data_IF_793076357508
#
_entry.id   IF_793076357508
#
_cell.length_a   1.000
_cell.length_b   1.000
_cell.length_c   1.000
_cell.angle_alpha   90.00
_cell.angle_beta   90.00
_cell.angle_gamma   90.00
#
_symmetry.space_group_name_H-M   'P 1'
#
loop_
_entity.id
_entity.type
_entity.pdbx_description
1 polymer ?
#
# COMPACT_ATOMS: atom_id res chain seq x y z
N UNK A 1 -14.60 18.26 -29.42
CA UNK A 1 -15.10 18.31 -28.22
C UNK A 1 -14.96 16.71 -27.91
N UNK A 2 -15.79 15.66 -28.78
CA UNK A 2 -15.30 14.67 -28.74
C UNK A 2 -13.99 13.73 -28.14
N UNK A 3 -12.91 14.08 -28.53
CA UNK A 3 -11.63 13.35 -28.73
C UNK A 3 -11.11 14.08 -27.54
N UNK A 4 -11.67 15.08 -26.78
CA UNK A 4 -11.05 15.59 -25.77
C UNK A 4 -11.76 15.04 -24.61
N UNK A 5 -13.14 14.34 -24.61
CA UNK A 5 -13.66 13.41 -23.90
C UNK A 5 -13.52 12.10 -23.88
N UNK A 6 -13.08 11.36 -24.99
CA UNK A 6 -12.69 10.28 -24.60
C UNK A 6 -11.39 10.00 -24.25
N UNK A 7 -10.09 11.11 -24.48
CA UNK A 7 -8.81 10.97 -23.82
C UNK A 7 -8.90 11.44 -22.38
N UNK A 8 -10.13 12.11 -21.74
CA UNK A 8 -9.62 12.23 -20.50
C UNK A 8 -10.30 10.71 -20.01
N UNK A 9 -11.40 10.02 -20.77
CA UNK A 9 -11.82 8.88 -20.00
C UNK A 9 -10.76 7.52 -20.23
N UNK A 10 -10.28 7.24 -21.31
CA UNK A 10 -8.99 6.26 -21.45
C UNK A 10 -8.28 6.15 -20.58
N UNK A 11 -7.63 7.83 -20.02
CA UNK A 11 -6.54 7.85 -19.17
C UNK A 11 -6.85 7.29 -17.70
N UNK A 12 -7.62 7.68 -17.02
CA UNK A 12 -8.52 6.93 -15.57
C UNK A 12 -8.50 5.27 -15.98
N UNK A 13 -8.64 4.57 -17.03
CA UNK A 13 -8.95 3.20 -17.33
C UNK A 13 -8.16 2.30 -17.46
N UNK A 14 -6.57 2.62 -18.26
CA UNK A 14 -5.38 2.53 -17.94
C UNK A 14 -4.82 2.44 -17.08
N UNK A 15 -4.61 4.20 -16.02
CA UNK A 15 -4.17 3.58 -14.55
C UNK A 15 -5.17 2.64 -13.56
N UNK A 16 -6.03 2.54 -14.17
CA UNK A 16 -6.81 1.79 -12.71
C UNK A 16 -6.52 0.09 -13.17
N UNK A 17 -6.35 0.07 -14.57
CA UNK A 17 -5.78 -1.75 -15.13
C UNK A 17 -4.56 -2.02 -14.95
N UNK A 18 -3.32 -0.80 -15.04
CA UNK A 18 -1.82 -1.22 -14.06
C UNK A 18 -2.42 -1.13 -13.01
N UNK A 19 -2.79 -0.62 -11.91
CA UNK A 19 -2.97 -0.88 -10.65
C UNK A 19 -3.72 -2.49 -10.29
N UNK A 20 -4.59 -2.66 -11.02
CA UNK A 20 -4.91 -4.08 -10.54
C UNK A 20 -4.44 -4.88 -11.04
N UNK A 21 -3.56 -5.28 -12.05
CA UNK A 21 -2.39 -5.97 -12.14
C UNK A 21 -1.17 -6.25 -11.54
N UNK A 22 -0.82 -4.42 -11.31
CA UNK A 22 -0.25 -4.86 -9.97
C UNK A 22 -0.38 -4.77 -8.79
N UNK A 23 -1.42 -4.88 -8.29
CA UNK A 23 -2.03 -5.55 -6.85
C UNK A 23 -1.77 -7.21 -7.06
N UNK A 24 -2.36 -7.91 -8.11
CA UNK A 24 -2.27 -9.23 -8.23
C UNK A 24 -0.78 -9.52 -8.00
N UNK A 25 0.14 -9.03 -9.23
CA UNK A 25 1.69 -9.41 -8.47
C UNK A 25 1.75 -9.45 -7.47
N UNK A 26 1.89 -8.33 -6.86
CA UNK A 26 2.19 -7.98 -5.25
C UNK A 26 1.56 -8.94 -4.37
N UNK A 27 0.08 -9.54 -4.39
CA UNK A 27 -0.66 -10.11 -3.97
C UNK A 27 -0.13 -11.67 -3.70
N UNK A 28 0.73 -12.24 -5.44
CA UNK A 28 1.36 -13.38 -4.79
C UNK A 28 2.64 -13.32 -4.49
N UNK A 29 2.91 -12.49 -4.48
CA UNK A 29 4.64 -12.48 -3.82
C UNK A 29 4.58 -12.25 -2.45
N UNK A 30 3.54 -11.47 -1.90
CA UNK A 30 3.22 -11.47 -0.17
C UNK A 30 2.89 -12.57 0.55
N UNK A 31 1.60 -13.37 -0.74
CA UNK A 31 1.89 -14.82 -0.43
C UNK A 31 2.62 -15.41 -0.13
N UNK A 32 3.45 -15.66 -0.97
CA UNK A 32 4.70 -16.09 -1.17
C UNK A 32 5.53 -15.97 -0.13
N UNK A 33 6.04 -14.50 0.26
CA UNK A 33 6.88 -14.10 1.32
C UNK A 33 6.36 -15.00 2.71
N UNK A 34 4.78 -14.90 3.12
CA UNK A 34 4.23 -15.32 4.21
C UNK A 34 4.97 -16.96 4.47
N UNK A 35 4.82 -17.94 3.46
CA UNK A 35 5.16 -18.94 3.60
C UNK A 35 6.77 -19.18 3.56
N UNK A 36 7.30 -18.53 2.99
CA UNK A 36 9.08 -18.77 3.51
C UNK A 36 8.91 -18.23 4.95
N UNK A 37 8.60 -16.90 5.68
CA UNK A 37 8.83 -16.40 7.25
C UNK A 37 7.83 -17.71 7.90
N UNK A 38 6.66 -18.89 7.66
CA UNK A 38 6.57 -19.31 8.18
C UNK A 38 7.69 -20.26 8.32
N UNK A 39 8.22 -20.64 7.17
CA UNK A 39 9.45 -21.55 7.10
C UNK A 39 10.56 -21.56 7.82
N UNK A 40 10.97 -20.17 7.86
CA UNK A 40 11.91 -19.81 8.11
C UNK A 40 11.70 -19.60 10.04
N UNK A 41 10.47 -19.19 10.30
CA UNK A 41 10.46 -19.64 11.55
C UNK A 41 10.64 -21.04 12.33
N UNK A 42 10.16 -22.10 11.60
CA UNK A 42 10.07 -23.92 11.61
C UNK A 42 11.68 -23.79 11.81
N UNK A 43 12.48 -23.35 11.11
CA UNK A 43 13.99 -24.06 11.12
C UNK A 43 14.20 -23.50 11.83
N UNK A 44 14.40 -22.00 12.29
CA UNK A 44 15.42 -21.21 12.86
C UNK A 44 15.00 -21.03 14.50
N UNK A 45 13.59 -22.29 14.43
CA UNK A 45 13.33 -22.25 15.80
C UNK A 45 13.11 -21.16 17.00
N UNK A 46 13.25 -19.86 16.16
CA UNK A 46 12.98 -18.92 17.02
C UNK A 46 11.25 -18.20 16.44
N UNK A 47 10.58 -18.84 17.27
CA UNK A 47 9.00 -18.27 17.75
C UNK A 47 8.58 -16.99 17.91
N UNK A 48 9.53 -16.60 18.72
CA UNK A 48 9.09 -14.77 19.16
C UNK A 48 9.28 -14.16 18.27
N UNK A 49 10.48 -14.16 17.46
CA UNK A 49 10.47 -13.08 16.07
C UNK A 49 9.72 -13.71 15.01
N UNK A 50 9.89 -14.73 14.67
CA UNK A 50 9.11 -15.72 13.45
C UNK A 50 7.57 -15.36 13.78
N UNK A 51 7.19 -15.53 15.04
CA UNK A 51 5.55 -15.24 14.69
C UNK A 51 5.39 -13.68 14.66
N UNK A 52 6.12 -12.60 14.96
CA UNK A 52 5.88 -11.27 14.48
C UNK A 52 5.89 -10.76 13.51
N UNK A 53 7.15 -11.79 12.62
CA UNK A 53 7.41 -11.47 11.00
C UNK A 53 6.57 -12.05 10.25
N UNK A 54 5.85 -13.33 10.72
CA UNK A 54 4.40 -14.07 9.94
C UNK A 54 2.96 -13.04 9.96
N UNK A 55 3.09 -12.62 10.79
CA UNK A 55 2.15 -11.67 11.58
C UNK A 55 1.97 -10.33 10.29
N UNK A 56 3.18 -9.89 10.40
CA UNK A 56 3.64 -8.65 9.33
C UNK A 56 3.40 -9.15 7.88
N UNK A 57 3.57 -10.22 7.24
CA UNK A 57 3.54 -10.67 6.16
C UNK A 57 2.06 -10.96 5.99
N UNK A 58 1.34 -11.82 6.58
CA UNK A 58 -0.23 -11.58 6.50
C UNK A 58 -1.02 -10.09 6.83
N UNK A 59 -1.08 -9.63 7.95
CA UNK A 59 -1.46 -8.43 7.73
C UNK A 59 -1.33 -7.51 6.72
N UNK A 60 0.09 -7.39 5.94
CA UNK A 60 0.04 -6.93 4.59
C UNK A 60 -0.42 -7.68 3.17
N UNK A 61 -0.33 -8.88 3.51
CA UNK A 61 -1.29 -9.62 2.45
C UNK A 61 -2.71 -9.19 2.44
N UNK A 62 -3.43 -9.09 3.40
CA UNK A 62 -4.44 -8.96 3.66
C UNK A 62 -5.52 -7.27 3.56
N UNK A 63 -4.08 -6.13 3.53
CA UNK A 63 -3.57 -5.07 2.98
C UNK A 63 -4.13 -5.09 1.64
N UNK A 64 -3.32 -6.00 1.03
CA UNK A 64 -3.35 -6.16 -0.27
C UNK A 64 -4.81 -6.33 -0.90
N UNK A 65 -5.20 -7.61 -0.39
CA UNK A 65 -6.79 -8.34 -0.58
C UNK A 65 -7.21 -6.44 -0.79
N UNK A 66 -7.91 -6.26 0.30
CA UNK A 66 -8.61 -5.10 0.74
C UNK A 66 -8.63 -4.23 -0.46
N UNK A 67 -7.44 -3.51 -0.80
CA UNK A 67 -7.18 -2.85 -1.58
C UNK A 67 -7.66 -3.18 -3.36
N UNK A 68 -7.73 -4.81 -3.59
CA UNK A 68 -7.52 -5.15 -4.80
C UNK A 68 -9.01 -5.10 -4.86
N UNK A 69 -9.90 -5.17 -3.95
CA UNK A 69 -11.33 -5.11 -3.85
C UNK A 69 -11.86 -4.37 -4.36
N UNK A 70 -11.66 -3.06 -3.65
CA UNK A 70 -11.76 -1.52 -3.88
C UNK A 70 -11.23 -1.12 -5.16
N UNK A 71 -10.27 -2.11 -5.65
CA UNK A 71 -9.92 -1.52 -7.26
C UNK A 71 -11.01 -2.23 -8.41
N UNK A 72 -11.11 -3.16 -7.79
CA UNK A 72 -12.28 -4.11 -8.60
C UNK A 72 -13.73 -3.83 -8.60
N UNK A 73 -14.12 -3.54 -7.29
CA UNK A 73 -15.51 -2.90 -6.70
C UNK A 73 -15.58 -1.54 -8.05
N UNK A 74 -14.37 -0.87 -7.98
CA UNK A 74 -14.37 0.30 -8.36
C UNK A 74 -14.73 0.07 -10.53
N UNK A 75 -13.83 -1.08 -10.75
CA UNK A 75 -14.31 -1.32 -11.99
C UNK A 75 -15.65 -1.72 -12.37
N UNK A 76 -16.54 -2.15 -11.20
CA UNK A 76 -17.55 -2.85 -11.75
C UNK A 76 -18.46 -2.20 -11.83
N UNK A 77 -18.68 -0.64 -11.03
CA UNK A 77 -19.13 0.70 -10.61
C UNK A 77 -19.30 1.84 -11.23
N UNK A 78 -17.98 1.68 -11.57
CA UNK A 78 -17.07 2.85 -11.90
C UNK A 78 -17.75 4.41 -11.07
N UNK A 79 -18.02 3.72 -9.84
CA UNK A 79 -17.71 4.58 -8.61
C UNK A 79 -17.20 4.49 -7.54
N UNK A 80 -16.13 5.20 -6.75
CA UNK A 80 -15.53 4.87 -5.57
C UNK A 80 -16.89 4.61 -4.35
N UNK A 81 -17.01 3.46 -3.58
CA UNK A 81 -17.80 2.94 -3.01
C UNK A 81 -17.03 3.47 -1.70
N UNK A 82 -17.56 4.36 -0.68
CA UNK A 82 -16.94 4.63 0.29
C UNK A 82 -17.09 3.61 1.54
N UNK A 83 -17.69 2.94 1.59
CA UNK A 83 -17.73 1.33 1.92
C UNK A 83 -16.56 0.79 1.86
N UNK A 84 -15.72 0.15 0.30
CA UNK A 84 -14.84 -0.16 0.36
C UNK A 84 -13.39 0.47 1.10
N UNK A 85 -13.40 1.90 0.77
CA UNK A 85 -12.63 2.50 1.29
C UNK A 85 -12.43 2.83 2.84
N UNK A 86 -13.84 2.79 3.54
CA UNK A 86 -13.47 2.82 5.14
C UNK A 86 -13.05 1.68 4.80
N UNK A 87 -13.42 0.30 4.53
CA UNK A 87 -12.78 -1.02 5.17
C UNK A 87 -11.39 -1.13 4.88
N UNK A 88 -10.79 -0.67 3.85
CA UNK A 88 -9.39 -0.49 3.54
C UNK A 88 -8.80 0.75 4.58
N UNK A 89 -9.30 1.69 4.79
CA UNK A 89 -8.58 2.44 5.78
C UNK A 89 -8.45 1.54 7.19
N UNK A 90 -9.70 1.18 7.63
CA UNK A 90 -9.79 0.84 8.88
C UNK A 90 -8.63 -0.54 9.15
N UNK A 91 -8.81 -1.27 7.90
CA UNK A 91 -7.64 -2.30 8.21
C UNK A 91 -6.12 -1.99 7.93
N UNK A 92 -5.90 -0.83 7.17
CA UNK A 92 -4.72 -0.09 7.18
C UNK A 92 -4.51 0.18 8.91
N UNK A 93 -5.05 1.04 9.33
CA UNK A 93 -4.78 1.46 10.87
C UNK A 93 -4.85 0.47 12.19
N UNK A 94 -5.67 -0.59 11.63
CA UNK A 94 -5.85 -1.75 12.62
C UNK A 94 -3.87 -2.75 12.40
N UNK A 95 -3.73 -2.39 11.14
CA UNK A 95 -2.05 -3.10 11.09
C UNK A 95 -1.29 -1.87 11.40
N UNK A 96 -1.26 -0.59 11.48
CA UNK A 96 -0.36 0.09 12.21
C UNK A 96 -0.03 -0.29 13.86
N UNK A 97 -1.58 0.15 14.16
CA UNK A 97 -1.39 -0.11 15.73
C UNK A 97 -1.11 -1.59 16.12
N UNK A 98 -1.21 -2.80 15.49
CA UNK A 98 -0.99 -3.55 15.77
C UNK A 98 0.94 -3.52 15.65
N UNK A 99 1.25 -2.99 14.63
CA UNK A 99 2.31 -3.10 14.26
C UNK A 99 3.66 -2.46 15.06
N UNK A 100 2.87 -0.89 15.72
CA UNK A 100 3.54 0.05 16.38
C UNK A 100 4.16 -0.37 17.89
N UNK A 101 3.66 -1.60 18.41
CA UNK A 101 4.83 -1.95 19.48
C UNK A 101 5.30 -2.70 19.61
N UNK A 102 5.72 -3.14 18.48
CA UNK A 102 6.72 -4.44 18.20
C UNK A 102 8.07 -3.34 17.38
N UNK A 103 8.18 -2.58 16.36
CA UNK A 103 9.22 -2.51 16.16
C UNK A 103 10.37 -1.44 16.97
N UNK A 104 11.04 -2.18 17.38
CA UNK A 104 13.05 -1.51 17.24
C UNK A 104 13.30 -0.84 16.02
N UNK A 105 12.55 0.74 15.81
CA UNK A 105 13.21 1.43 14.71
C UNK A 105 14.74 1.54 14.53
N UNK A 106 15.03 1.07 13.57
CA UNK A 106 16.64 0.96 12.91
C UNK A 106 17.30 2.71 13.09
N UNK A 107 18.07 2.84 13.66
CA UNK A 107 18.27 4.60 13.21
C UNK A 107 18.66 4.40 12.26
N UNK A 108 19.08 3.72 11.12
CA UNK A 108 19.21 3.97 9.76
C UNK A 108 18.13 4.33 9.07
N UNK A 109 17.05 3.80 9.22
CA UNK A 109 15.59 3.65 8.69
C UNK A 109 15.09 5.28 9.20
N UNK A 110 15.16 5.52 10.13
CA UNK A 110 14.78 6.76 10.66
C UNK A 110 15.30 8.14 9.79
N UNK A 111 16.32 8.01 9.94
CA UNK A 111 17.15 9.25 9.22
C UNK A 111 17.04 9.03 7.65
N UNK A 112 16.72 8.01 7.12
CA UNK A 112 16.02 7.87 5.83
C UNK A 112 14.95 8.32 5.41
N UNK A 113 14.01 8.12 6.83
CA UNK A 113 12.48 8.73 6.55
C UNK A 113 12.55 10.34 7.12
N UNK A 114 13.70 11.25 7.59
CA UNK A 114 13.45 11.92 7.57
C UNK A 114 14.54 13.12 6.79
N UNK A 115 15.27 12.54 6.13
CA UNK A 115 16.23 13.10 4.70
C UNK A 115 14.68 12.73 3.56
N UNK A 116 14.26 11.57 3.22
CA UNK A 116 13.01 11.61 2.56
C UNK A 116 11.97 13.02 3.03
N UNK A 117 11.18 12.87 4.11
CA UNK A 117 10.20 14.01 4.48
C UNK A 117 10.92 15.68 4.10
N UNK A 118 12.25 15.62 4.65
CA UNK A 118 13.17 16.86 4.32
C UNK A 118 13.22 17.10 2.70
N UNK A 119 13.22 16.50 1.35
CA UNK A 119 13.35 16.73 0.40
C UNK A 119 11.91 16.67 -0.32
N UNK A 120 10.59 16.18 0.55
CA UNK A 120 9.62 16.71 0.02
C UNK A 120 8.81 18.08 0.69
N UNK A 121 9.47 18.45 1.81
CA UNK A 121 9.16 19.69 2.76
C UNK A 121 10.23 20.16 1.44
N UNK A 122 11.35 20.04 1.03
CA UNK A 122 11.83 21.55 0.38
C UNK A 122 10.89 21.52 -1.31
N UNK A 123 10.76 20.13 -1.47
CA UNK A 123 10.40 20.39 -2.74
C UNK A 123 9.02 21.07 -2.57
N UNK A 124 7.91 20.96 -1.80
CA UNK A 124 6.79 22.31 -2.01
C UNK A 124 6.58 23.05 -1.49
N UNK A 125 8.39 23.58 -0.50
CA UNK A 125 9.02 25.37 -0.57
C UNK A 125 9.12 26.10 -1.86
N UNK A 126 10.03 25.06 -2.44
CA UNK A 126 10.66 25.70 -3.89
C UNK A 126 9.90 25.68 -4.71
N UNK A 127 8.66 24.59 -5.25
CA UNK A 127 7.53 25.12 -5.93
C UNK A 127 6.79 25.84 -5.77
N UNK A 128 6.73 27.36 -5.40
CA UNK A 128 5.88 28.17 -5.33
C UNK A 128 4.93 27.97 -6.27
N UNK A 129 3.74 28.22 -6.04
CA UNK A 129 2.65 28.17 -6.60
C UNK A 129 2.15 29.10 -7.19
N UNK A 130 2.18 28.56 -8.50
CA UNK A 130 1.90 29.98 -9.95
C UNK A 130 0.19 30.55 -9.36
N UNK A 131 0.58 32.09 -9.55
CA UNK A 131 -0.40 32.60 -9.38
C UNK A 131 -1.55 31.78 -10.31
N UNK A 132 -2.48 31.89 -9.85
CA UNK A 132 -3.52 31.23 -10.82
C UNK A 132 -4.04 32.41 -11.55
N UNK A 133 -4.11 32.56 -12.95
CA UNK A 133 -4.46 33.66 -13.84
C UNK A 133 -5.69 33.86 -13.92
#
# INVERSE_FOLDING_TARGET
>A
MEYLISFFSFVPMILYTIVAILLTVIAIFSVWDAILLILQMIISRDFANGLVSVIYALLLTITIIVLFETVTVYFKTKHVEVRALLIAGLTGVVRHVLIYNVDTVDPFTLMGTVALLAVLIAGIVFVKPQPLP
#
